data_IF_853226096219
#
_entry.id   IF_853226096219
#
_cell.length_a   1.000
_cell.length_b   1.000
_cell.length_c   1.000
_cell.angle_alpha   90.00
_cell.angle_beta   90.00
_cell.angle_gamma   90.00
#
_symmetry.space_group_name_H-M   'P 1'
#
loop_
_entity.id
_entity.type
_entity.pdbx_description
1 polymer ?
#
# COMPACT_ATOMS: atom_id res chain seq x y z
N UNK A 1 13.61 -2.44 14.98
CA UNK A 1 13.46 -4.28 14.86
C UNK A 1 12.36 -4.36 13.81
N UNK A 2 12.82 -5.31 12.88
CA UNK A 2 11.95 -6.77 12.20
C UNK A 2 11.04 -7.08 12.57
N UNK A 3 9.51 -6.81 12.61
CA UNK A 3 8.76 -7.63 13.41
C UNK A 3 8.76 -9.35 12.11
N UNK A 4 9.23 -10.11 13.58
CA UNK A 4 9.47 -11.59 12.62
C UNK A 4 7.83 -12.12 11.98
N UNK A 5 7.98 -12.96 10.75
CA UNK A 5 6.76 -13.22 10.34
C UNK A 5 6.55 -14.74 10.78
N UNK A 6 7.73 -15.38 11.76
CA UNK A 6 7.53 -16.73 12.17
C UNK A 6 6.58 -16.38 13.25
N UNK A 7 5.38 -17.79 13.23
CA UNK A 7 4.63 -17.61 14.54
C UNK A 7 5.10 -17.61 15.50
N UNK A 8 5.32 -16.84 16.70
CA UNK A 8 5.91 -17.42 17.98
C UNK A 8 5.17 -17.65 19.00
N UNK A 9 3.46 -17.69 18.32
CA UNK A 9 2.48 -17.93 19.63
C UNK A 9 1.31 -18.09 18.89
N UNK A 10 0.23 -18.89 19.40
CA UNK A 10 -0.85 -18.93 18.11
C UNK A 10 -1.57 -17.72 17.50
N UNK A 11 -1.49 -17.04 18.39
CA UNK A 11 -2.21 -15.51 17.83
C UNK A 11 -1.55 -14.76 16.91
N UNK A 12 -0.26 -14.83 16.59
CA UNK A 12 0.44 -14.25 15.44
C UNK A 12 -0.05 -15.49 14.82
N UNK A 13 0.54 -16.90 14.57
CA UNK A 13 0.02 -17.81 13.66
C UNK A 13 -1.51 -17.39 13.11
N UNK A 14 -2.16 -17.48 13.80
CA UNK A 14 -3.91 -16.75 13.42
C UNK A 14 -3.88 -15.46 12.23
N UNK A 15 -3.07 -14.47 13.14
CA UNK A 15 -3.26 -13.44 12.17
C UNK A 15 -2.84 -13.74 10.97
N UNK A 16 -1.61 -14.05 10.80
CA UNK A 16 -0.75 -14.74 9.36
C UNK A 16 -1.92 -15.56 8.86
N UNK A 17 -2.40 -16.14 9.23
CA UNK A 17 -3.93 -17.17 8.10
C UNK A 17 -4.53 -16.16 7.85
N UNK A 18 -5.40 -15.28 8.50
CA UNK A 18 -6.22 -14.04 7.97
C UNK A 18 -5.64 -13.35 6.95
N UNK A 19 -4.11 -12.57 7.16
CA UNK A 19 -3.29 -12.35 6.49
C UNK A 19 -3.69 -13.10 4.81
N UNK A 20 -3.23 -14.34 4.77
CA UNK A 20 -3.21 -15.08 3.58
C UNK A 20 -4.75 -15.35 3.21
N UNK A 21 -5.71 -15.45 3.57
CA UNK A 21 -6.79 -15.67 3.34
C UNK A 21 -7.18 -13.77 3.09
N UNK A 22 -6.71 -13.12 3.35
CA UNK A 22 -7.61 -11.51 2.74
C UNK A 22 -6.45 -11.29 1.06
N UNK A 23 -5.36 -11.81 1.22
CA UNK A 23 -4.70 -11.77 -0.34
C UNK A 23 -5.55 -12.81 -0.92
N UNK A 24 -6.16 -13.84 -0.79
CA UNK A 24 -6.55 -14.74 -1.59
C UNK A 24 -7.90 -14.25 -1.93
N UNK A 25 -8.61 -13.52 -1.41
CA UNK A 25 -10.04 -12.98 -1.56
C UNK A 25 -9.49 -11.54 -2.84
N UNK A 26 -8.29 -10.86 -2.23
CA UNK A 26 -8.04 -9.70 -2.87
C UNK A 26 -7.33 -10.27 -4.52
N UNK A 27 -6.73 -11.61 -5.18
CA UNK A 27 -6.59 -11.64 -6.05
C UNK A 27 -8.19 -12.01 -6.67
N UNK A 28 -9.09 -12.76 -5.93
CA UNK A 28 -9.97 -13.05 -6.41
C UNK A 28 -11.31 -11.84 -6.71
N UNK A 29 -10.66 -10.60 -6.70
CA UNK A 29 -11.22 -9.44 -6.53
C UNK A 29 -12.53 -9.35 -5.49
N UNK A 30 -12.87 -10.23 -4.53
CA UNK A 30 -13.84 -10.34 -3.51
C UNK A 30 -13.07 -8.92 -2.53
N UNK A 31 -13.39 -7.66 -2.82
CA UNK A 31 -12.73 -6.83 -1.98
C UNK A 31 -12.94 -6.47 -0.32
N UNK A 32 -14.27 -6.68 -0.18
CA UNK A 32 -14.79 -6.57 1.03
C UNK A 32 -14.78 -7.85 1.64
N UNK A 33 -14.35 -8.96 1.36
CA UNK A 33 -13.86 -9.63 2.13
C UNK A 33 -12.34 -9.90 2.69
N UNK A 34 -12.01 -9.19 1.03
CA UNK A 34 -10.32 -8.73 1.77
C UNK A 34 -9.76 -8.17 2.98
N UNK A 35 -10.72 -7.20 2.83
CA UNK A 35 -10.74 -6.23 4.12
C UNK A 35 -11.28 -6.53 5.46
N UNK A 36 -12.38 -7.63 5.12
CA UNK A 36 -13.07 -8.12 6.36
C UNK A 36 -11.66 -8.87 7.12
N UNK A 37 -10.99 -9.73 6.46
CA UNK A 37 -9.91 -10.33 7.00
C UNK A 37 -8.46 -9.64 7.18
N UNK A 38 -8.17 -8.69 6.46
CA UNK A 38 -7.39 -7.89 6.61
C UNK A 38 -7.70 -7.21 8.21
N UNK A 39 -8.50 -6.93 8.31
CA UNK A 39 -8.82 -6.07 9.60
C UNK A 39 -8.63 -7.26 11.05
N UNK A 40 -9.02 -8.95 10.73
CA UNK A 40 -8.91 -9.17 11.38
C UNK A 40 -7.40 -9.43 11.92
N UNK A 41 -6.23 -9.56 10.95
CA UNK A 41 -4.96 -9.79 11.00
C UNK A 41 -4.71 -9.02 11.89
N UNK A 42 -5.23 -7.29 11.53
CA UNK A 42 -4.68 -6.54 11.78
C UNK A 42 -5.22 -6.24 13.32
N UNK A 43 -6.31 -6.72 13.89
CA UNK A 43 -6.20 -6.39 15.02
C UNK A 43 -5.57 -7.67 16.25
N UNK A 44 -5.39 -8.28 15.12
CA UNK A 44 -4.06 -9.85 16.11
C UNK A 44 -3.06 -9.16 16.22
N UNK A 45 -2.66 -8.70 15.36
CA UNK A 45 -1.16 -8.18 15.36
C UNK A 45 -0.95 -6.83 16.19
N UNK A 46 -1.68 -6.09 16.04
CA UNK A 46 -1.88 -4.97 17.06
C UNK A 46 -1.35 -3.52 15.93
N UNK A 47 -0.61 -3.02 16.99
CA UNK A 47 -0.09 -1.18 15.89
C UNK A 47 1.14 -1.84 15.39
N UNK A 48 2.05 -2.97 15.84
CA UNK A 48 3.65 -2.87 15.00
C UNK A 48 3.24 -4.12 13.93
N UNK A 49 2.71 -3.89 12.81
CA UNK A 49 3.21 -4.87 12.04
C UNK A 49 4.16 -4.99 10.96
N UNK A 50 4.23 -6.35 10.30
CA UNK A 50 5.24 -6.71 9.44
C UNK A 50 5.69 -5.68 8.49
N UNK A 51 6.47 -5.09 7.37
CA UNK A 51 6.25 -4.24 6.25
C UNK A 51 5.40 -4.66 5.06
N UNK A 52 5.17 -6.15 4.83
CA UNK A 52 5.02 -6.64 3.95
C UNK A 52 3.01 -6.15 3.63
N UNK A 53 2.52 -6.12 5.26
CA UNK A 53 1.54 -6.17 5.56
C UNK A 53 0.91 -4.51 5.10
N UNK A 54 1.67 -3.53 4.84
CA UNK A 54 1.46 -2.54 4.44
C UNK A 54 0.98 -2.64 2.74
N UNK A 55 2.06 -3.35 1.96
CA UNK A 55 2.07 -3.66 0.93
C UNK A 55 0.41 -4.56 0.33
N UNK A 56 -0.23 -5.55 1.16
CA UNK A 56 -1.31 -6.15 0.86
C UNK A 56 -2.44 -5.14 1.33
N UNK A 57 -2.44 -3.98 2.22
CA UNK A 57 -3.08 -3.00 2.52
C UNK A 57 -3.37 -1.64 0.95
N UNK A 58 -2.07 -1.59 0.67
CA UNK A 58 -1.97 -0.76 -0.52
C UNK A 58 -3.00 -1.22 -1.59
N UNK A 59 -2.54 -2.81 -2.00
CA UNK A 59 -3.12 -3.02 -3.07
C UNK A 59 -4.80 -2.96 -2.52
N UNK A 60 -5.41 -3.35 -1.64
CA UNK A 60 -6.93 -3.22 -1.17
C UNK A 60 -7.10 -1.92 -1.59
N UNK A 61 -6.44 -1.00 -0.74
CA UNK A 61 -7.27 0.15 -0.93
C UNK A 61 -7.09 1.23 -2.46
N UNK A 62 -5.73 0.61 -3.25
CA UNK A 62 -5.83 0.72 -4.81
C UNK A 62 -7.20 0.15 -5.51
N UNK A 63 -7.68 -1.63 -5.13
CA UNK A 63 -8.83 -1.64 -5.84
C UNK A 63 -10.60 -1.79 -5.32
N UNK A 64 -10.15 -1.00 -4.06
CA UNK A 64 -11.37 -0.26 -3.48
C UNK A 64 -11.35 1.45 -4.30
N UNK A 65 -10.60 1.69 -4.94
CA UNK A 65 -10.73 3.07 -5.30
C UNK A 65 -10.25 4.18 -4.64
N UNK A 66 -9.90 4.05 -3.22
CA UNK A 66 -9.80 4.68 -2.21
C UNK A 66 -8.43 5.54 -2.40
N UNK A 67 -8.54 6.00 -3.34
CA UNK A 67 -7.13 6.79 -3.46
C UNK A 67 -6.09 7.60 -2.38
N UNK A 68 -7.81 8.59 -1.41
CA UNK A 68 -7.18 9.67 -0.64
C UNK A 68 -6.51 8.86 0.68
N UNK A 69 -7.07 7.44 0.81
CA UNK A 69 -6.97 6.60 2.15
C UNK A 69 -5.68 6.09 1.62
N UNK A 70 -4.88 5.69 0.67
CA UNK A 70 -3.78 5.43 -0.18
C UNK A 70 -2.50 6.08 0.30
N UNK A 71 -3.09 7.26 0.32
CA UNK A 71 -2.61 8.70 0.16
C UNK A 71 -1.71 9.14 1.49
N UNK A 72 -2.61 9.21 2.53
CA UNK A 72 -2.87 8.95 4.11
C UNK A 72 -1.83 8.21 4.71
N UNK A 73 -2.03 6.91 3.74
CA UNK A 73 -1.17 5.73 4.60
C UNK A 73 -0.09 5.81 4.17
N UNK A 74 0.61 5.98 2.78
CA UNK A 74 1.81 6.48 2.54
C UNK A 74 2.46 6.99 3.31
N UNK A 75 1.52 8.64 3.69
CA UNK A 75 2.06 9.75 4.28
C UNK A 75 2.64 9.13 6.19
N UNK A 76 1.57 8.64 6.61
CA UNK A 76 1.97 8.34 8.31
C UNK A 76 2.84 6.99 8.27
N UNK A 77 3.01 6.22 7.16
CA UNK A 77 4.30 5.07 7.37
C UNK A 77 5.70 5.42 6.52
N UNK A 78 5.77 6.04 5.85
CA UNK A 78 6.62 6.78 4.48
C UNK A 78 7.04 7.36 4.55
N UNK A 79 6.48 8.90 4.78
CA UNK A 79 6.06 10.49 4.84
C UNK A 79 7.65 10.72 4.72
N UNK A 80 8.67 9.91 5.61
CA UNK A 80 10.09 10.44 5.33
C UNK A 80 10.57 9.64 4.11
N UNK A 81 10.53 8.69 3.27
CA UNK A 81 10.90 8.29 2.14
C UNK A 81 9.97 9.09 0.78
N UNK A 82 8.87 10.07 1.44
CA UNK A 82 8.45 10.64 0.09
C UNK A 82 8.86 11.57 0.15
N UNK A 83 9.82 12.54 -0.44
CA UNK A 83 9.81 13.53 -0.33
C UNK A 83 8.74 14.66 -0.67
N UNK A 84 8.90 15.73 -0.47
CA UNK A 84 7.46 16.64 -0.54
C UNK A 84 8.04 17.17 -2.14
N UNK A 85 7.74 16.88 -3.09
CA UNK A 85 8.02 16.98 -4.44
C UNK A 85 6.86 18.29 -4.43
N UNK A 86 7.65 19.43 -4.01
CA UNK A 86 7.24 20.85 -4.34
C UNK A 86 7.13 20.85 -6.33
N UNK A 87 6.01 20.71 -6.97
CA UNK A 87 5.41 20.13 -8.03
C UNK A 87 6.46 20.68 -9.10
N UNK A 88 7.48 20.51 -9.76
CA UNK A 88 8.04 20.31 -10.65
C UNK A 88 7.35 20.83 -11.71
N UNK A 89 6.92 20.94 -12.23
CA UNK A 89 5.99 21.66 -13.49
C UNK A 89 6.85 21.02 -15.06
N UNK A 90 6.42 19.71 -15.32
CA UNK A 90 6.62 19.28 -16.58
C UNK A 90 6.96 20.20 -17.63
N UNK A 91 8.69 20.44 -18.44
CA UNK A 91 8.52 21.67 -18.67
C UNK A 91 8.08 20.71 -20.31
N UNK A 92 7.01 21.89 -21.00
CA UNK A 92 6.13 21.62 -22.46
C UNK A 92 7.50 21.67 -23.35
N UNK A 93 8.20 20.14 -23.70
CA UNK A 93 8.65 20.25 -24.95
C UNK A 93 8.14 21.15 -25.94
N UNK A 94 8.30 22.73 -26.13
CA UNK A 94 7.87 23.53 -27.36
C UNK A 94 9.31 23.01 -28.46
N UNK A 95 9.06 21.91 -28.99
CA UNK A 95 9.65 21.36 -30.14
C UNK A 95 9.39 22.95 -31.32
N UNK A 96 10.33 24.33 -30.66
CA UNK A 96 10.31 25.33 -31.97
C UNK A 96 10.84 24.91 -33.31
N UNK A 97 10.52 23.97 -34.33
CA UNK A 97 11.00 23.96 -35.20
C UNK A 97 11.81 25.45 -36.13
N UNK A 98 13.01 25.37 -36.08
CA UNK A 98 14.04 26.21 -36.58
C UNK A 98 13.97 26.08 -38.54
N UNK A 99 12.57 27.62 -38.83
CA UNK A 99 12.87 27.95 -40.10
C UNK A 99 13.85 28.32 -40.82
N UNK A 100 14.84 27.86 -41.10
CA UNK A 100 15.83 28.62 -41.77
C UNK A 100 15.39 28.77 -43.46
N UNK A 101 14.83 29.82 -43.64
CA UNK A 101 14.96 30.16 -44.84
C UNK A 101 16.29 31.38 -45.29
N UNK A 102 16.68 31.00 -46.47
CA UNK A 102 17.81 31.71 -46.99
C UNK A 102 17.73 33.14 -47.32
#
# INVERSE_FOLDING_TARGET
DLVSWLPRDARVGQAIVYYNIAAIYAITNDVEKAFKHFNLFVNLFGKTQPAHSFQLKFYLDLLDGNRHRLQILLKENFGHLTSNKSFVAFPTLTHTLSTNNS
#
